data_IF_759349209246
#
_entry.id   IF_759349209246
#
_cell.length_a   1.000
_cell.length_b   1.000
_cell.length_c   1.000
_cell.angle_alpha   90.00
_cell.angle_beta   90.00
_cell.angle_gamma   90.00
#
_symmetry.space_group_name_H-M   'P 1'
#
loop_
_entity.id
_entity.type
_entity.pdbx_description
1 polymer ?
#
# COMPACT_ATOMS: atom_id res chain seq x y z
N UNK A 1 -5.87 -14.41 3.79
CA UNK A 1 -5.66 -12.81 3.61
C UNK A 1 -5.62 -12.83 4.33
N UNK A 2 -4.54 -11.32 4.43
CA UNK A 2 -3.78 -10.22 5.09
C UNK A 2 -4.78 -9.16 5.66
N UNK A 3 -5.18 -8.81 6.59
CA UNK A 3 -6.16 -7.62 6.89
C UNK A 3 -5.60 -6.31 5.92
N UNK A 4 -4.06 -6.50 5.09
CA UNK A 4 -4.04 -5.43 4.36
C UNK A 4 -4.58 -5.59 3.10
N UNK A 5 -5.02 -6.88 2.42
CA UNK A 5 -5.60 -7.24 1.05
C UNK A 5 -7.05 -7.13 1.08
N UNK A 6 -7.55 -6.84 3.00
CA UNK A 6 -8.61 -6.61 2.69
C UNK A 6 -9.10 -5.68 2.63
N UNK A 7 -8.55 -4.30 3.04
CA UNK A 7 -8.57 -2.80 3.01
C UNK A 7 -8.12 -2.54 1.54
N UNK A 8 -7.23 -3.22 1.03
CA UNK A 8 -6.84 -2.79 -0.49
C UNK A 8 -8.39 -3.38 -1.26
N UNK A 9 -8.59 -4.57 -1.20
CA UNK A 9 -10.12 -4.63 -1.72
C UNK A 9 -11.63 -3.82 -1.47
N UNK A 10 -11.44 -3.38 -0.07
CA UNK A 10 -12.26 -1.77 0.26
C UNK A 10 -12.37 -1.03 -0.85
N UNK A 11 -10.81 -0.56 -1.05
CA UNK A 11 -10.75 0.55 -2.09
C UNK A 11 -10.59 0.32 -3.59
N UNK A 12 -10.76 -0.73 -3.61
CA UNK A 12 -10.86 -1.65 -5.26
C UNK A 12 -12.85 -1.36 -5.02
N UNK A 13 -12.84 -1.85 -4.35
CA UNK A 13 -14.52 -1.77 -4.07
C UNK A 13 -15.33 -0.35 -4.57
N UNK A 14 -14.48 0.41 -3.57
CA UNK A 14 -15.60 1.91 -3.34
C UNK A 14 -15.37 2.02 -5.15
N UNK A 15 -13.82 2.33 -5.46
CA UNK A 15 -13.30 2.21 -6.80
C UNK A 15 -14.54 2.10 -7.80
N UNK A 16 -14.41 0.99 -7.60
CA UNK A 16 -15.13 0.43 -8.79
C UNK A 16 -16.75 0.12 -8.74
N UNK A 17 -17.67 0.63 -7.79
CA UNK A 17 -18.80 0.89 -7.57
C UNK A 17 -19.41 2.44 -8.12
N UNK A 18 -18.17 3.12 -8.18
CA UNK A 18 -18.39 4.85 -8.57
C UNK A 18 -18.41 5.16 -7.25
N UNK A 19 -18.03 4.89 -6.18
CA UNK A 19 -18.15 5.83 -5.09
C UNK A 19 -18.97 4.77 -3.94
N UNK A 20 -19.34 3.95 -4.23
CA UNK A 20 -20.67 3.23 -3.19
C UNK A 20 -22.10 3.61 -4.22
N UNK A 21 -22.22 4.31 -5.39
CA UNK A 21 -23.42 4.57 -6.13
C UNK A 21 -23.94 3.06 -6.75
N UNK A 22 -22.98 2.10 -7.04
CA UNK A 22 -23.34 1.37 -7.60
C UNK A 22 -22.66 -0.13 -7.06
N UNK A 23 -23.31 -0.74 -5.42
CA UNK A 23 -22.95 -1.63 -4.82
C UNK A 23 -23.09 -2.40 -5.56
N UNK A 24 -23.90 -3.37 -6.26
CA UNK A 24 -23.76 -4.47 -6.78
C UNK A 24 -22.89 -4.82 -8.11
N UNK A 25 -22.47 -3.61 -8.44
CA UNK A 25 -21.24 -4.25 -9.92
C UNK A 25 -20.37 -4.42 -8.95
N UNK A 26 -19.78 -4.74 -7.51
CA UNK A 26 -18.89 -5.26 -7.40
C UNK A 26 -19.35 -6.75 -6.64
N UNK A 27 -20.43 -7.04 -6.45
CA UNK A 27 -21.27 -8.10 -6.08
C UNK A 27 -20.46 -9.47 -5.96
N UNK A 28 -20.19 -10.17 -4.34
CA UNK A 28 -19.42 -11.16 -4.35
C UNK A 28 -20.29 -12.70 -4.29
N UNK A 29 -19.43 -13.69 -4.39
CA UNK A 29 -20.08 -15.19 -3.56
C UNK A 29 -18.27 -15.62 -3.15
N UNK A 30 -18.25 -15.66 -2.09
CA UNK A 30 -17.08 -16.33 -1.49
C UNK A 30 -16.17 -15.25 -2.00
N UNK A 31 -14.73 -15.75 -2.86
CA UNK A 31 -13.93 -14.68 -2.62
C UNK A 31 -13.60 -14.59 -4.18
N UNK A 32 -14.96 -14.48 -5.22
CA UNK A 32 -14.69 -14.02 -6.32
C UNK A 32 -15.81 -12.96 -6.44
N UNK A 33 -15.79 -11.94 -7.62
CA UNK A 33 -16.66 -11.27 -7.85
C UNK A 33 -17.83 -12.36 -8.89
N UNK A 34 -19.06 -12.00 -9.01
CA UNK A 34 -20.33 -12.30 -9.77
C UNK A 34 -19.87 -11.97 -10.85
N UNK A 35 -19.98 -10.40 -11.41
CA UNK A 35 -19.53 -10.02 -12.83
C UNK A 35 -17.93 -10.30 -13.03
N UNK A 36 -18.07 -10.77 -14.48
CA UNK A 36 -16.44 -10.93 -14.63
C UNK A 36 -15.84 -9.88 -15.17
N UNK A 37 -16.81 -8.53 -15.52
CA UNK A 37 -15.75 -7.31 -15.78
C UNK A 37 -15.09 -6.78 -13.73
N UNK A 38 -15.46 -6.73 -13.13
CA UNK A 38 -15.37 -6.25 -12.32
C UNK A 38 -14.06 -7.49 -11.66
N UNK A 39 -14.13 -8.63 -11.99
CA UNK A 39 -13.03 -10.12 -11.16
C UNK A 39 -11.83 -9.30 -12.24
N UNK A 40 -12.09 -9.36 -13.38
CA UNK A 40 -11.08 -8.80 -14.42
C UNK A 40 -10.51 -7.27 -13.65
N UNK A 41 -11.17 -5.84 -13.28
CA UNK A 41 -10.91 -4.85 -12.57
C UNK A 41 -10.19 -5.38 -11.36
N UNK A 42 -10.47 -6.39 -10.71
CA UNK A 42 -9.73 -6.68 -9.26
C UNK A 42 -8.25 -7.10 -10.13
N UNK A 43 -8.59 -8.31 -10.87
CA UNK A 43 -6.83 -8.40 -11.35
C UNK A 43 -6.29 -7.67 -11.61
N UNK A 44 -6.38 -6.69 -12.32
CA UNK A 44 -5.45 -5.22 -13.23
C UNK A 44 -5.65 -4.45 -11.84
N UNK A 45 -6.31 -4.21 -10.44
CA UNK A 45 -6.44 -3.47 -9.62
C UNK A 45 -4.92 -4.13 -8.98
N UNK A 46 -4.85 -5.25 -8.52
CA UNK A 46 -3.98 -5.61 -7.90
C UNK A 46 -2.53 -5.53 -8.44
N UNK A 47 -2.13 -5.70 -9.55
CA UNK A 47 -1.21 -5.74 -10.66
C UNK A 47 -0.68 -4.33 -10.76
N UNK A 48 -1.57 -3.30 -11.17
CA UNK A 48 -1.21 -1.96 -10.67
C UNK A 48 -0.61 -1.45 -9.81
N UNK A 49 -1.33 -1.80 -8.07
CA UNK A 49 -0.56 -1.77 -7.39
C UNK A 49 0.56 -1.77 -6.81
N UNK A 50 1.12 -3.32 -7.48
CA UNK A 50 2.33 -4.31 -6.66
C UNK A 50 3.06 -3.32 -7.77
N UNK A 51 2.97 -2.85 -9.42
CA UNK A 51 3.51 -1.80 -10.07
C UNK A 51 3.57 -0.97 -9.37
N UNK A 52 2.92 -0.27 -9.08
CA UNK A 52 3.38 1.44 -8.59
C UNK A 52 4.20 0.94 -7.26
N UNK A 53 3.84 0.16 -6.05
CA UNK A 53 4.91 -0.41 -4.79
C UNK A 53 6.21 -0.56 -5.01
N UNK A 54 6.79 -1.08 -6.19
CA UNK A 54 7.91 -1.28 -6.66
C UNK A 54 8.31 -0.37 -7.68
N UNK A 55 7.72 0.89 -8.30
CA UNK A 55 8.03 2.01 -8.93
C UNK A 55 8.42 3.37 -8.13
N UNK A 56 8.13 3.31 -6.77
CA UNK A 56 7.95 4.33 -5.67
C UNK A 56 9.59 4.12 -5.13
N UNK A 57 10.38 4.97 -5.36
CA UNK A 57 11.73 4.98 -4.43
C UNK A 57 11.54 6.51 -3.14
N UNK A 58 11.47 5.76 -2.27
CA UNK A 58 11.64 7.12 -1.18
C UNK A 58 13.17 7.35 -0.82
N UNK A 59 13.26 8.99 -0.56
CA UNK A 59 14.47 9.41 0.17
C UNK A 59 14.14 9.41 1.17
N UNK A 60 14.69 9.42 2.38
CA UNK A 60 14.70 9.67 3.50
C UNK A 60 15.88 10.75 4.10
N UNK A 61 15.31 12.14 4.33
CA UNK A 61 16.35 12.91 4.91
C UNK A 61 17.66 12.64 5.53
N UNK A 62 18.89 12.55 5.01
CA UNK A 62 19.81 12.38 5.88
C UNK A 62 20.25 13.56 7.16
N UNK A 63 19.78 13.25 8.56
CA UNK A 63 20.27 14.39 9.45
C UNK A 63 21.35 13.81 10.73
N UNK A 64 22.91 13.95 10.17
CA UNK A 64 23.73 13.65 10.83
C UNK A 64 23.74 14.67 12.31
N UNK A 65 22.88 14.32 13.36
CA UNK A 65 22.88 14.89 14.61
C UNK A 65 23.95 14.61 15.60
N UNK A 66 25.02 15.01 15.57
CA UNK A 66 26.13 14.75 16.52
C UNK A 66 26.65 14.20 17.67
N UNK A 67 25.78 13.05 18.10
CA UNK A 67 26.22 12.95 19.64
C UNK A 67 25.51 13.36 20.30
N UNK A 68 24.50 13.48 20.47
CA UNK A 68 23.68 13.54 21.90
C UNK A 68 22.57 12.76 21.99
N UNK A 69 21.96 12.45 23.01
CA UNK A 69 20.46 11.27 22.99
C UNK A 69 19.40 11.69 22.37
N UNK A 70 19.10 12.95 21.99
CA UNK A 70 18.30 13.17 20.53
C UNK A 70 18.71 12.52 19.34
N UNK A 71 20.35 12.37 19.36
CA UNK A 71 20.25 11.70 17.80
C UNK A 71 20.34 10.54 17.48
N UNK A 72 20.07 9.97 18.88
CA UNK A 72 19.80 7.92 18.75
C UNK A 72 18.46 7.85 18.91
N UNK A 73 17.85 8.98 19.36
CA UNK A 73 16.09 8.99 19.17
C UNK A 73 15.70 8.95 17.86
N UNK A 74 16.50 10.10 17.12
CA UNK A 74 16.22 10.38 16.17
C UNK A 74 16.40 9.36 14.82
N UNK A 75 17.49 8.83 15.05
CA UNK A 75 18.05 7.55 14.05
C UNK A 75 17.10 6.44 14.38
N UNK A 76 16.75 5.90 15.42
CA UNK A 76 15.70 5.01 16.01
C UNK A 76 14.31 5.04 15.20
N UNK A 77 13.70 6.55 15.20
CA UNK A 77 12.78 7.17 14.36
C UNK A 77 13.24 6.63 13.09
N UNK A 78 14.10 7.29 12.49
CA UNK A 78 14.03 7.09 11.33
C UNK A 78 14.49 5.71 10.63
N UNK A 79 14.64 5.00 11.40
CA UNK A 79 14.96 3.34 10.84
C UNK A 79 13.76 2.59 11.25
N UNK A 80 12.83 2.75 12.48
CA UNK A 80 11.54 2.60 12.18
C UNK A 80 10.43 2.83 10.87
N UNK A 81 10.57 3.88 10.19
CA UNK A 81 9.96 4.62 9.61
C UNK A 81 10.97 3.66 8.20
N UNK A 82 12.08 3.80 8.03
CA UNK A 82 12.29 3.02 6.71
C UNK A 82 11.83 1.59 6.61
N UNK A 83 11.53 0.68 7.69
CA UNK A 83 11.69 -0.35 7.85
C UNK A 83 9.91 -0.47 7.73
N UNK A 84 8.59 0.23 7.85
CA UNK A 84 7.70 0.61 7.73
C UNK A 84 7.13 1.00 6.34
N UNK A 85 8.06 1.24 5.36
CA UNK A 85 8.20 1.62 3.74
C UNK A 85 8.87 0.43 3.58
N UNK A 86 9.76 -0.09 3.46
CA UNK A 86 10.00 -1.15 3.17
C UNK A 86 9.34 -2.62 3.46
N UNK A 87 8.38 -2.62 4.25
CA UNK A 87 7.21 -3.65 4.48
C UNK A 87 6.07 -3.78 3.51
N UNK A 88 5.76 -1.98 3.08
CA UNK A 88 4.98 -2.02 1.52
C UNK A 88 5.22 -2.51 0.61
N UNK A 89 6.67 -2.63 0.12
CA UNK A 89 7.06 -2.90 -1.20
C UNK A 89 7.80 -2.15 -1.42
N UNK A 90 7.99 -0.89 -0.92
CA UNK A 90 8.35 0.48 -1.72
C UNK A 90 10.23 0.05 -1.60
N UNK A 91 10.55 0.46 -2.14
CA UNK A 91 12.23 0.49 -2.01
C UNK A 91 12.32 2.20 -1.50
N UNK A 92 13.88 2.28 -0.40
CA UNK A 92 14.26 3.34 -0.24
C UNK A 92 15.40 3.36 -0.39
N UNK A 93 16.16 4.31 -0.98
CA UNK A 93 17.82 4.71 -1.09
C UNK A 93 18.37 5.50 -0.18
N UNK A 94 19.19 4.73 0.46
CA UNK A 94 19.82 5.34 1.56
C UNK A 94 20.97 7.14 1.16
N UNK A 95 20.39 7.69 1.85
CA UNK A 95 20.37 8.96 1.92
C UNK A 95 21.97 9.58 2.29
#
# INVERSE_FOLDING_TARGET
MSDKDEIERQRFEYWASDKGQYPRAVEKRGNKYLFLTAQNQWEAWQAAWQASRAALVFEFPNYECAGTLQSDIWNDCLERCENAVKSEGISVKDG
#
